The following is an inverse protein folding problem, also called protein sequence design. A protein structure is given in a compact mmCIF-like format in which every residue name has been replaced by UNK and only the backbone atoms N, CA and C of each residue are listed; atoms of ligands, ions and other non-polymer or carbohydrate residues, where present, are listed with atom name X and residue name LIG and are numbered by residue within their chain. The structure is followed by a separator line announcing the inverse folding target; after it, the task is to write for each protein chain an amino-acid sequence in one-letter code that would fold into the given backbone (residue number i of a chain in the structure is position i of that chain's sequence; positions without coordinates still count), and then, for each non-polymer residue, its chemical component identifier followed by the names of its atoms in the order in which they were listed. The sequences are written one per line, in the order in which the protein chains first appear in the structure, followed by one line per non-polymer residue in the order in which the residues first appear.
data_IF_404194218858
#
_entry.id   IF_404194218858
#
_cell.length_a   1.000
_cell.length_b   1.000
_cell.length_c   1.000
_cell.angle_alpha   90.00
_cell.angle_beta   90.00
_cell.angle_gamma   90.00
#
_symmetry.space_group_name_H-M   'P 1'
#
loop_
_entity.id
_entity.type
_entity.pdbx_description
1 polymer ?
#
# COMPACT_ATOMS: atom_id res chain seq x y z
N UNK A 1 8.59 19.09 6.93
CA UNK A 1 7.43 18.39 6.40
C UNK A 1 8.74 17.29 5.80
N UNK A 2 8.26 15.76 6.07
CA UNK A 2 8.93 14.94 5.18
C UNK A 2 8.19 15.01 3.86
N UNK A 3 9.66 15.19 2.78
CA UNK A 3 9.14 15.26 0.99
C UNK A 3 9.10 13.59 0.94
N UNK A 4 7.90 13.35 1.14
CA UNK A 4 7.52 12.38 0.13
C UNK A 4 7.46 12.26 -1.39
N UNK A 5 7.10 10.95 -2.04
CA UNK A 5 7.52 11.22 -3.26
C UNK A 5 7.27 9.46 -4.09
N UNK A 6 6.15 9.76 -5.04
CA UNK A 6 5.74 8.61 -5.97
C UNK A 6 6.80 7.66 -5.96
N UNK A 7 6.85 6.32 -5.41
CA UNK A 7 7.46 5.47 -6.16
C UNK A 7 6.94 4.33 -6.65
N UNK A 8 5.66 4.01 -7.07
CA UNK A 8 5.11 2.85 -7.97
C UNK A 8 3.98 3.19 -8.23
N UNK A 9 3.47 3.07 -9.27
CA UNK A 9 2.03 3.18 -9.51
C UNK A 9 1.55 1.84 -9.99
N UNK A 10 0.28 1.32 -9.29
CA UNK A 10 -0.06 0.06 -9.57
C UNK A 10 -1.54 0.60 -10.37
N UNK A 11 -1.70 -0.29 -11.52
CA UNK A 11 -3.13 -0.09 -11.83
C UNK A 11 -4.14 -1.18 -11.94
N UNK A 12 -5.11 -1.23 -11.12
CA UNK A 12 -6.07 -2.93 -10.74
C UNK A 12 -7.42 -2.61 -11.84
N UNK A 13 -7.96 -3.78 -12.14
CA UNK A 13 -9.09 -3.95 -13.09
C UNK A 13 -9.11 -4.78 -14.20
N UNK A 14 -10.13 -4.48 -15.13
CA UNK A 14 -9.89 -5.54 -16.21
C UNK A 14 -8.37 -4.58 -17.27
N UNK A 15 -8.22 -5.34 -17.97
CA UNK A 15 -6.75 -5.23 -18.17
C UNK A 15 -6.68 -4.12 -19.42
N UNK A 16 -7.84 -4.12 -20.30
CA UNK A 16 -7.77 -2.30 -21.39
C UNK A 16 -8.46 -1.26 -20.15
N UNK A 17 -9.11 -1.90 -19.18
CA UNK A 17 -9.72 -0.34 -18.19
C UNK A 17 -9.74 -1.29 -16.87
N UNK A 18 -8.38 -0.23 -16.18
CA UNK A 18 -8.55 -0.56 -14.80
C UNK A 18 -9.36 -0.04 -14.50
N UNK A 19 -9.82 -0.15 -12.83
CA UNK A 19 -11.14 0.53 -12.47
C UNK A 19 -10.73 1.13 -11.00
N UNK A 20 -9.54 0.68 -10.81
CA UNK A 20 -8.59 1.33 -9.24
C UNK A 20 -7.23 1.14 -9.88
N UNK A 21 -6.83 2.39 -9.04
CA UNK A 21 -5.17 3.22 -9.44
C UNK A 21 -4.34 3.19 -8.20
N UNK A 22 -3.74 2.65 -7.69
CA UNK A 22 -2.70 2.64 -6.08
C UNK A 22 -1.50 3.67 -6.62
N UNK A 23 -1.48 4.38 -5.85
CA UNK A 23 0.03 5.67 -5.96
C UNK A 23 0.75 5.32 -4.56
N UNK A 24 1.67 4.44 -4.51
CA UNK A 24 2.78 4.44 -3.56
C UNK A 24 3.30 4.92 -3.24
N UNK A 25 3.38 6.21 -1.85
CA UNK A 25 4.30 7.11 -1.88
C UNK A 25 5.51 6.63 -0.52
N UNK A 26 6.55 7.38 -0.65
CA UNK A 26 7.62 7.17 0.52
C UNK A 26 8.72 8.78 0.54
N UNK A 27 9.62 8.44 1.67
CA UNK A 27 10.27 9.04 1.78
C UNK A 27 11.99 8.69 0.62
N UNK A 28 11.45 7.81 0.42
CA UNK A 28 13.07 7.34 -0.67
C UNK A 28 12.04 6.38 -1.56
N UNK A 29 12.85 5.65 -2.66
CA UNK A 29 12.08 4.86 -3.53
C UNK A 29 12.28 2.86 -3.13
N UNK A 30 12.27 3.06 -1.88
CA UNK A 30 12.80 1.76 -1.17
C UNK A 30 11.86 1.71 0.02
N UNK A 31 11.51 2.51 0.39
CA UNK A 31 10.59 2.61 1.54
C UNK A 31 9.36 3.32 1.35
N UNK A 32 8.49 2.61 0.91
CA UNK A 32 7.27 2.62 0.97
C UNK A 32 6.30 2.83 1.96
N UNK A 33 5.85 4.48 2.51
CA UNK A 33 5.35 5.06 3.98
C UNK A 33 3.79 4.17 3.70
N UNK A 34 3.16 5.05 2.19
CA UNK A 34 1.72 4.63 2.22
C UNK A 34 1.40 4.78 0.67
N UNK A 35 -0.02 3.82 0.50
CA UNK A 35 -0.81 4.34 -1.31
C UNK A 35 -1.88 5.03 -0.46
N UNK A 36 -1.80 5.51 -2.01
CA UNK A 36 -3.49 6.74 -1.95
C UNK A 36 -3.81 5.80 -3.05
N UNK A 37 -5.19 5.44 -2.44
CA UNK A 37 -6.36 4.74 -3.88
C UNK A 37 -7.25 5.48 -4.93
N UNK A 38 -7.04 5.79 -5.70
CA UNK A 38 -7.99 6.47 -6.78
C UNK A 38 -8.98 5.17 -7.74
N UNK A 39 -10.13 5.81 -7.80
CA UNK A 39 -11.04 5.33 -8.45
C UNK A 39 -11.43 5.54 -9.92
N UNK A 40 -11.44 4.93 -10.76
CA UNK A 40 -12.16 5.24 -11.72
C UNK A 40 -13.36 5.53 -12.13
N UNK A 41 -13.59 6.95 -12.55
CA UNK A 41 -15.35 7.82 -12.55
C UNK A 41 -15.94 6.70 -13.47
N UNK A 42 -17.57 6.91 -12.97
CA UNK A 42 -18.50 5.68 -13.88
C UNK A 42 -18.47 6.72 -14.98
N UNK A 43 -18.65 8.12 -14.58
CA UNK A 43 -19.25 9.00 -15.72
C UNK A 43 -18.64 9.88 -16.21
N UNK A 44 -16.99 9.38 -16.66
CA UNK A 44 -15.82 10.16 -16.94
C UNK A 44 -14.57 8.98 -17.44
N UNK A 45 -13.63 10.06 -17.25
CA UNK A 45 -12.01 9.29 -18.29
C UNK A 45 -11.26 10.04 -16.76
N UNK A 46 -11.75 10.65 -15.61
CA UNK A 46 -10.70 10.83 -14.97
C UNK A 46 -11.14 9.82 -13.48
N UNK A 47 -9.68 9.82 -12.58
CA UNK A 47 -9.41 9.60 -11.22
C UNK A 47 -9.74 10.39 -10.38
N UNK A 48 -10.83 9.21 -9.42
CA UNK A 48 -10.97 10.32 -8.57
C UNK A 48 -10.38 9.72 -7.07
N UNK A 49 -9.38 10.43 -6.28
CA UNK A 49 -8.60 10.02 -5.14
C UNK A 49 -10.23 9.71 -4.38
N UNK A 50 -9.69 8.05 -3.54
CA UNK A 50 -10.46 8.13 -2.22
C UNK A 50 -9.88 8.34 -0.88
N UNK A 51 -10.77 8.56 -0.22
CA UNK A 51 -10.14 9.36 0.86
C UNK A 51 -9.89 8.31 2.12
N UNK A 52 -9.48 7.13 1.52
CA UNK A 52 -8.70 6.08 2.33
C UNK A 52 -7.50 5.83 1.76
N UNK A 53 -6.42 5.87 3.08
CA UNK A 53 -5.06 5.52 2.86
C UNK A 53 -4.78 4.78 3.19
N UNK A 54 -3.95 3.49 2.46
CA UNK A 54 -3.87 2.41 2.80
C UNK A 54 -2.03 2.50 3.48
N UNK A 55 -1.85 2.38 4.93
CA UNK A 55 -0.76 2.22 5.69
C UNK A 55 0.49 1.25 4.59
N UNK A 56 1.35 1.10 4.89
CA UNK A 56 2.63 0.48 4.32
C UNK A 56 3.61 -0.18 5.52
N UNK A 57 3.83 -1.87 5.42
CA UNK A 57 4.82 -2.02 6.31
C UNK A 57 5.93 -0.99 6.66
N UNK A 58 6.42 -0.38 5.95
CA UNK A 58 7.76 0.21 6.60
C UNK A 58 7.17 1.30 7.65
N UNK A 59 5.83 2.02 7.81
CA UNK A 59 5.65 2.77 8.87
C UNK A 59 5.14 1.71 10.23
N UNK A 60 4.11 0.19 9.61
CA UNK A 60 4.18 -0.38 10.97
C UNK A 60 5.18 -0.77 11.62
N UNK A 61 6.42 -1.08 10.74
CA UNK A 61 7.47 -2.11 11.61
C UNK A 61 8.55 -0.80 12.14
N UNK A 62 8.19 0.47 11.86
CA UNK A 62 8.68 1.90 12.42
C UNK A 62 8.10 1.60 13.85
N UNK A 63 6.91 1.65 13.91
CA UNK A 63 5.91 1.59 15.24
C UNK A 63 6.03 0.52 15.96
N UNK A 64 5.99 -0.86 15.77
CA UNK A 64 6.17 -2.09 16.58
C UNK A 64 7.83 -2.10 16.57
N UNK A 65 8.99 -1.81 16.16
CA UNK A 65 10.24 -1.58 16.58
C UNK A 65 10.51 -0.32 17.91
N UNK A 66 9.70 0.60 18.22
CA UNK A 66 9.13 1.51 18.43
C UNK A 66 8.74 0.96 19.98
N UNK A 67 7.52 0.00 19.73
CA UNK A 67 6.80 -0.57 21.16
C UNK A 67 7.84 -2.21 21.99
N UNK A 68 8.63 -2.57 20.95
CA UNK A 68 9.07 -4.16 21.77
C UNK A 68 10.25 -4.01 22.24
N UNK A 69 10.38 -3.96 23.42
CA UNK A 69 11.78 -3.99 24.53
C UNK A 69 12.75 -5.37 23.96
N UNK A 70 14.11 -5.29 24.08
CA UNK A 70 14.65 -6.12 23.98
C UNK A 70 15.17 -7.64 23.36
N UNK A 71 14.57 -7.81 22.63
CA UNK A 71 15.49 -9.16 22.32
C UNK A 71 16.06 -9.23 20.68
N UNK A 72 17.55 -9.09 20.77
CA UNK A 72 18.43 -9.10 19.68
C UNK A 72 17.43 -9.64 18.34
N UNK A 73 16.94 -8.55 17.17
CA UNK A 73 16.75 -8.94 16.26
C UNK A 73 17.51 -8.17 15.02
N UNK A 74 18.55 -9.15 14.05
CA UNK A 74 19.26 -8.23 13.57
C UNK A 74 18.78 -7.18 12.10
N UNK A 75 19.25 -6.33 12.01
CA UNK A 75 19.00 -4.71 11.66
C UNK A 75 19.62 -5.41 10.12
N UNK A 76 19.46 -6.52 9.21
CA UNK A 76 19.98 -7.00 8.18
C UNK A 76 18.69 -7.29 7.17
N UNK A 77 17.70 -8.26 7.93
CA UNK A 77 16.12 -8.62 7.51
C UNK A 77 15.84 -8.15 6.58
N UNK A 78 15.09 -6.00 7.60
CA UNK A 78 14.35 -5.30 6.36
C UNK A 78 15.19 -4.57 5.29
N UNK A 79 16.32 -4.65 5.09
CA UNK A 79 17.41 -4.21 4.19
C UNK A 79 17.38 -5.27 2.92
N UNK A 80 17.00 -6.68 2.97
CA UNK A 80 16.62 -7.55 1.99
C UNK A 80 15.12 -7.98 1.97
N UNK A 81 14.16 -7.20 2.28
CA UNK A 81 12.96 -7.28 1.56
C UNK A 81 12.71 -6.32 0.86
N UNK A 82 12.28 -6.65 -0.32
CA UNK A 82 11.66 -5.81 -1.31
C UNK A 82 10.35 -5.20 -1.09
N UNK A 83 10.45 -3.91 0.04
CA UNK A 83 9.18 -3.25 0.99
C UNK A 83 8.35 -2.80 -0.33
N UNK A 84 8.73 -2.42 -1.67
CA UNK A 84 7.94 -2.23 -2.29
C UNK A 84 6.96 -3.67 -3.09
N UNK A 85 7.27 -4.30 -3.50
CA UNK A 85 7.08 -5.47 -3.59
C UNK A 85 5.80 -5.75 -2.20
N UNK A 86 6.27 -5.83 -1.46
CA UNK A 86 5.43 -5.95 -0.15
C UNK A 86 4.16 -5.01 -0.24
N UNK A 87 4.58 -4.06 -0.42
CA UNK A 87 3.57 -2.75 -0.94
C UNK A 87 2.60 -2.94 -2.04
N UNK A 88 3.11 -3.02 -3.07
CA UNK A 88 2.08 -3.58 -4.19
C UNK A 88 1.29 -5.11 -3.80
N UNK A 89 1.74 -6.05 -2.92
CA UNK A 89 1.15 -6.90 -2.53
C UNK A 89 -0.07 -6.82 -1.72
N UNK A 90 0.31 -5.65 -1.15
CA UNK A 90 -0.92 -5.38 0.29
C UNK A 90 -1.87 -4.44 -0.57
N UNK A 91 -1.55 -3.69 -1.14
CA UNK A 91 -2.53 -3.43 -2.21
C UNK A 91 -3.36 -3.80 -3.26
N UNK A 92 -2.72 -5.26 -3.83
CA UNK A 92 -3.50 -5.91 -4.48
C UNK A 92 -4.93 -6.92 -3.80
N UNK A 93 -3.96 -7.13 -2.09
CA UNK A 93 -4.63 -7.61 -1.54
C UNK A 93 -6.11 -7.24 -0.83
N UNK A 94 -5.78 -5.73 -0.68
CA UNK A 94 -6.69 -4.35 -0.69
C UNK A 94 -7.89 -4.40 -1.52
N UNK A 95 -7.42 -4.60 -2.92
CA UNK A 95 -8.57 -4.45 -4.26
C UNK A 95 -9.03 -6.03 -3.85
N UNK A 96 -8.73 -7.35 -3.90
CA UNK A 96 -9.40 -8.35 -3.46
C UNK A 96 -10.53 -8.21 -2.44
N UNK A 97 -10.05 -7.61 -1.24
CA UNK A 97 -11.27 -7.49 -0.22
C UNK A 97 -12.00 -6.65 -0.64
N UNK A 98 -11.88 -5.65 -0.97
CA UNK A 98 -12.72 -4.37 -1.79
C UNK A 98 -14.00 -4.99 -2.57
N UNK A 99 -13.27 -6.24 -3.64
CA UNK A 99 -14.08 -7.02 -4.33
C UNK A 99 -15.44 -7.46 -3.69
N UNK A 100 -14.65 -8.09 -2.38
CA UNK A 100 -15.50 -9.11 -1.99
C UNK A 100 -16.27 -8.74 -0.13
N UNK A 101 -16.88 -7.31 -0.27
CA UNK A 101 -17.28 -7.33 1.16
C UNK A 101 -17.93 -7.69 2.21
N UNK A 102 -17.97 -9.22 1.75
CA UNK A 102 -19.13 -9.71 2.31
C UNK A 102 -18.63 -11.67 2.99
N UNK A 103 -17.09 -11.98 2.63
CA UNK A 103 -17.01 -13.20 3.07
C UNK A 103 -15.85 -13.15 4.52
N UNK A 104 -15.42 -11.92 5.07
CA UNK A 104 -14.57 -11.87 5.98
C UNK A 104 -15.73 -12.06 7.17
N UNK A 105 -16.87 -12.01 6.88
CA UNK A 105 -17.61 -12.14 8.50
C UNK A 105 -18.34 -13.25 9.30
N UNK A 106 -17.26 -14.82 8.81
CA UNK A 106 -18.22 -16.31 9.23
C UNK A 106 -16.40 -16.82 9.93
N UNK A 107 -16.05 -16.38 11.17
CA UNK A 107 -15.66 -17.85 12.05
C UNK A 107 -15.26 -17.49 13.16
#
# INVERSE_FOLDING_TARGET
MKSVRLIETLLIGEDEHPTHKYEIYGSDNQTPEYALLFERQSTGSGWVESEERISLAAEQEKQEASSVMDYGYSDSAAALRDLVSDAITRCEAHWQESQHPGESERH
#
